data_IF_641061358378
#
_entry.id   IF_641061358378
#
_cell.length_a   1.000
_cell.length_b   1.000
_cell.length_c   1.000
_cell.angle_alpha   90.00
_cell.angle_beta   90.00
_cell.angle_gamma   90.00
#
_symmetry.space_group_name_H-M   'P 1'
#
loop_
_entity.id
_entity.type
_entity.pdbx_description
1 polymer ?
#
# COMPACT_ATOMS: atom_id res chain seq x y z
N UNK A 1 -18.30 62.88 8.89
CA UNK A 1 -19.13 61.98 8.12
C UNK A 1 -18.54 60.52 7.94
N UNK A 2 -19.36 59.51 9.50
CA UNK A 2 -19.14 58.49 9.63
C UNK A 2 -20.05 57.72 8.21
N UNK A 3 -19.19 56.52 7.26
CA UNK A 3 -19.94 55.48 6.76
C UNK A 3 -19.75 54.60 7.41
N UNK A 4 -20.77 53.99 8.13
CA UNK A 4 -21.81 52.85 8.70
C UNK A 4 -21.01 51.65 7.81
N UNK A 5 -20.05 51.28 7.44
CA UNK A 5 -19.91 49.30 7.25
C UNK A 5 -20.73 48.57 8.29
N UNK A 6 -22.33 48.57 8.04
CA UNK A 6 -22.58 47.42 8.64
C UNK A 6 -22.62 46.38 7.55
N UNK A 7 -21.65 45.42 8.40
CA UNK A 7 -21.81 44.29 7.86
C UNK A 7 -23.09 43.17 8.17
N UNK A 8 -23.72 42.94 7.05
CA UNK A 8 -25.20 41.95 7.17
C UNK A 8 -23.93 40.50 7.18
N UNK A 9 -23.94 40.48 7.93
CA UNK A 9 -23.90 38.97 8.68
C UNK A 9 -25.67 38.04 7.70
N UNK A 10 -25.28 37.68 6.90
CA UNK A 10 -26.74 36.96 5.86
C UNK A 10 -26.08 35.87 7.20
N UNK A 11 -27.23 35.02 7.63
CA UNK A 11 -26.85 33.70 8.49
C UNK A 11 -27.36 32.52 7.38
N UNK A 12 -26.52 31.88 6.25
CA UNK A 12 -26.63 31.28 5.23
C UNK A 12 -27.37 29.77 6.11
N UNK A 13 -28.52 29.83 6.33
CA UNK A 13 -29.36 28.53 7.08
C UNK A 13 -29.59 27.68 5.81
N UNK A 14 -29.32 26.16 5.99
CA UNK A 14 -30.02 25.07 5.17
C UNK A 14 -31.51 25.32 5.10
N UNK A 15 -32.14 25.50 3.51
CA UNK A 15 -33.59 25.17 3.46
C UNK A 15 -33.90 24.17 4.63
N UNK A 16 -34.85 24.37 5.61
CA UNK A 16 -36.02 23.60 6.41
C UNK A 16 -36.14 22.44 5.81
N UNK A 17 -36.73 22.26 4.81
CA UNK A 17 -37.39 21.10 3.67
C UNK A 17 -35.86 20.34 3.88
N UNK A 18 -34.60 20.83 3.45
CA UNK A 18 -33.30 19.75 3.37
C UNK A 18 -33.10 19.09 4.54
N UNK A 19 -33.46 20.60 5.28
CA UNK A 19 -32.87 20.06 6.34
C UNK A 19 -33.64 18.87 7.47
N UNK A 20 -35.14 18.64 7.11
CA UNK A 20 -36.19 17.89 7.42
C UNK A 20 -35.46 16.51 6.84
N UNK A 21 -34.90 16.49 5.69
CA UNK A 21 -34.47 15.29 5.11
C UNK A 21 -33.14 14.59 5.09
N UNK A 22 -32.58 15.56 5.97
CA UNK A 22 -31.19 15.07 6.18
C UNK A 22 -31.48 14.50 8.17
N UNK A 23 -32.37 14.75 8.98
CA UNK A 23 -32.90 14.25 9.92
C UNK A 23 -33.71 13.12 9.78
N UNK A 24 -34.45 13.09 8.78
CA UNK A 24 -35.76 11.56 8.10
C UNK A 24 -34.01 10.73 8.11
N UNK A 25 -33.31 10.89 7.20
CA UNK A 25 -32.48 9.95 7.11
C UNK A 25 -31.38 9.42 7.13
N UNK A 26 -30.95 10.39 7.95
CA UNK A 26 -29.66 9.99 9.10
C UNK A 26 -30.26 9.37 10.02
N UNK A 27 -31.23 9.79 10.78
CA UNK A 27 -31.78 8.95 12.52
C UNK A 27 -32.78 8.28 12.23
N UNK A 28 -33.79 8.20 10.88
CA UNK A 28 -35.15 7.23 11.10
C UNK A 28 -34.74 6.26 9.90
N UNK A 29 -34.41 6.99 8.78
CA UNK A 29 -34.03 5.82 8.06
C UNK A 29 -33.01 4.95 8.11
N UNK A 30 -33.31 3.82 7.94
CA UNK A 30 -31.88 2.51 7.90
C UNK A 30 -30.96 2.99 6.68
N UNK A 31 -29.80 2.75 7.12
CA UNK A 31 -29.03 2.99 5.86
C UNK A 31 -27.88 3.97 5.75
N UNK A 32 -28.24 4.49 6.55
CA UNK A 32 -26.74 5.99 7.20
C UNK A 32 -25.98 5.48 7.28
N UNK A 33 -24.51 5.83 5.95
CA UNK A 33 -23.16 5.38 6.40
C UNK A 33 -22.48 6.84 7.11
N UNK A 34 -22.39 7.73 6.36
CA UNK A 34 -22.14 8.73 6.93
C UNK A 34 -23.05 10.27 6.98
N UNK A 35 -22.42 11.24 7.45
CA UNK A 35 -22.70 12.50 7.76
C UNK A 35 -22.11 13.45 7.51
N UNK A 36 -21.72 14.49 6.69
CA UNK A 36 -20.33 15.24 6.57
C UNK A 36 -21.12 16.72 6.41
N UNK A 37 -20.38 17.82 6.84
CA UNK A 37 -20.49 19.24 6.89
C UNK A 37 -19.30 19.83 6.55
N UNK A 38 -19.27 20.59 5.76
CA UNK A 38 -17.95 21.07 5.62
C UNK A 38 -18.38 23.07 5.71
N UNK A 39 -17.54 23.63 6.35
CA UNK A 39 -17.64 25.00 7.16
C UNK A 39 -16.35 25.25 5.95
N UNK A 40 -17.27 26.48 4.74
CA UNK A 40 -15.93 27.35 4.60
C UNK A 40 -15.49 28.53 5.08
N UNK A 41 -16.14 29.19 6.24
CA UNK A 41 -15.89 30.27 6.46
C UNK A 41 -16.34 30.44 8.13
N UNK A 42 -16.03 31.20 8.85
CA UNK A 42 -16.98 31.54 10.66
C UNK A 42 -15.49 30.79 11.65
N UNK A 43 -16.34 30.47 12.59
CA UNK A 43 -15.36 30.12 13.70
C UNK A 43 -16.16 28.75 13.68
N UNK A 44 -14.99 27.50 14.32
CA UNK A 44 -15.67 26.36 14.21
C UNK A 44 -15.03 25.20 13.38
N UNK A 45 -14.69 24.18 13.85
CA UNK A 45 -13.97 23.14 13.08
C UNK A 45 -14.66 22.65 11.56
N UNK A 46 -13.68 22.96 10.47
CA UNK A 46 -13.76 23.34 9.08
C UNK A 46 -14.45 21.85 8.56
N UNK A 47 -14.26 20.60 9.03
CA UNK A 47 -15.31 19.28 8.70
C UNK A 47 -15.59 19.09 9.80
N UNK A 48 -17.03 18.42 9.62
CA UNK A 48 -17.52 17.54 11.11
C UNK A 48 -18.43 16.35 10.38
N UNK A 49 -18.30 15.50 11.09
CA UNK A 49 -19.17 14.28 10.47
C UNK A 49 -19.66 13.25 11.71
N UNK A 50 -20.74 12.76 11.10
CA UNK A 50 -21.36 12.28 11.92
C UNK A 50 -21.34 10.79 11.24
N UNK A 51 -21.34 9.50 11.98
CA UNK A 51 -21.11 7.58 11.60
C UNK A 51 -22.12 7.37 12.26
N UNK A 52 -22.69 6.13 12.22
CA UNK A 52 -23.00 5.13 12.99
C UNK A 52 -22.47 4.06 13.16
N UNK A 53 -22.23 3.63 14.22
CA UNK A 53 -20.72 2.34 14.61
C UNK A 53 -20.97 1.43 16.08
N UNK A 54 -20.70 0.11 16.09
CA UNK A 54 -20.85 -0.06 17.75
C UNK A 54 -19.90 0.13 17.98
N UNK A 55 -19.98 0.15 19.41
CA UNK A 55 -19.32 0.29 20.72
C UNK A 55 -19.45 -0.62 21.42
N UNK A 56 -19.02 -1.73 22.17
CA UNK A 56 -18.95 -2.42 23.03
C UNK A 56 -20.24 -3.28 23.19
N UNK A 57 -20.78 -3.64 21.67
CA UNK A 57 -21.74 -4.07 21.67
C UNK A 57 -23.06 -3.34 21.35
N UNK A 58 -22.50 -2.14 21.79
CA UNK A 58 -24.03 -0.55 21.82
C UNK A 58 -23.93 0.00 20.39
N UNK A 59 -25.11 0.33 19.57
CA UNK A 59 -24.79 1.09 18.98
C UNK A 59 -24.97 2.96 19.23
N UNK A 60 -23.89 3.44 18.73
CA UNK A 60 -23.80 5.07 18.35
C UNK A 60 -23.36 5.21 17.56
N UNK A 61 -23.70 7.04 18.09
CA UNK A 61 -23.37 8.11 16.73
C UNK A 61 -22.15 8.50 17.03
N UNK A 62 -20.98 8.04 16.45
CA UNK A 62 -19.88 8.94 16.42
C UNK A 62 -19.51 10.07 15.37
N UNK A 63 -19.37 11.32 16.11
CA UNK A 63 -19.05 12.65 15.64
C UNK A 63 -17.20 12.86 15.76
N UNK A 64 -16.99 13.17 14.25
CA UNK A 64 -15.38 13.93 14.04
C UNK A 64 -15.49 15.00 13.87
N UNK A 65 -14.57 16.28 14.60
CA UNK A 65 -14.57 17.06 14.00
C UNK A 65 -12.89 17.54 13.92
N UNK A 66 -12.82 18.25 12.71
CA UNK A 66 -12.08 18.45 12.19
C UNK A 66 -11.02 20.33 11.95
N UNK A 67 -10.11 20.88 12.44
CA UNK A 67 -9.79 21.82 13.15
C UNK A 67 -8.80 22.30 11.93
N UNK A 68 -8.05 21.69 11.02
CA UNK A 68 -7.13 21.88 10.38
C UNK A 68 -5.95 21.25 10.53
N UNK A 69 -5.94 20.81 11.93
CA UNK A 69 -4.68 20.39 12.57
C UNK A 69 -5.09 19.02 13.23
N UNK A 70 -5.98 19.08 14.16
CA UNK A 70 -6.37 18.03 14.92
C UNK A 70 -7.90 17.52 14.44
N UNK A 71 -8.19 16.22 14.57
CA UNK A 71 -9.50 15.47 14.71
C UNK A 71 -9.85 15.20 16.36
N UNK A 72 -10.82 15.80 16.92
CA UNK A 72 -11.49 15.23 18.07
C UNK A 72 -12.69 14.80 17.59
N UNK A 73 -12.79 13.16 18.47
CA UNK A 73 -13.73 12.21 18.57
C UNK A 73 -14.59 12.57 19.71
N UNK A 74 -15.95 12.16 19.43
CA UNK A 74 -17.15 12.43 20.72
C UNK A 74 -18.02 11.29 20.53
N UNK A 75 -18.92 10.18 21.27
CA UNK A 75 -20.04 9.05 20.97
C UNK A 75 -20.85 10.06 21.49
N UNK A 76 -22.00 9.43 20.55
CA UNK A 76 -23.20 10.23 21.40
C UNK A 76 -24.30 8.89 20.80
N UNK A 77 -25.27 8.43 22.32
CA UNK A 77 -25.90 7.27 22.33
C UNK A 77 -27.03 7.87 21.51
N UNK A 78 -27.67 6.87 21.05
CA UNK A 78 -28.83 6.37 20.27
C UNK A 78 -29.42 7.53 20.18
N UNK A 79 -30.77 8.22 19.76
CA UNK A 79 -32.21 9.15 20.22
C UNK A 79 -31.63 10.13 20.28
N UNK A 80 -32.49 10.89 21.43
CA UNK A 80 -31.92 12.41 21.69
C UNK A 80 -30.49 12.90 21.68
N UNK A 81 -29.67 12.31 21.92
CA UNK A 81 -28.35 12.59 22.10
C UNK A 81 -28.01 12.78 20.46
N UNK A 82 -28.19 11.40 19.80
CA UNK A 82 -27.88 12.06 18.83
C UNK A 82 -28.23 12.32 17.51
N UNK A 83 -29.80 13.26 17.78
CA UNK A 83 -30.11 13.97 17.32
C UNK A 83 -29.72 15.45 17.67
N UNK A 84 -29.49 15.95 18.65
CA UNK A 84 -28.83 16.54 18.69
C UNK A 84 -27.75 17.56 18.53
N UNK A 85 -26.56 16.28 18.56
CA UNK A 85 -25.66 16.11 17.66
C UNK A 85 -25.81 16.43 15.98
N UNK A 86 -26.58 16.22 15.91
CA UNK A 86 -27.11 16.57 14.23
C UNK A 86 -26.94 17.80 14.17
N UNK A 87 -28.66 18.16 14.73
CA UNK A 87 -28.63 19.80 14.80
C UNK A 87 -27.66 20.59 15.01
N UNK A 88 -26.85 20.20 15.50
CA UNK A 88 -25.86 21.48 15.76
C UNK A 88 -25.03 21.58 14.37
N UNK A 89 -24.97 20.48 13.65
CA UNK A 89 -24.26 20.30 11.88
C UNK A 89 -25.17 21.00 11.20
N UNK A 90 -26.60 20.55 11.84
CA UNK A 90 -27.43 21.33 10.22
C UNK A 90 -27.71 22.91 10.56
N UNK A 91 -27.61 23.54 11.99
CA UNK A 91 -27.60 24.65 12.69
C UNK A 91 -25.99 25.50 12.19
N UNK A 92 -24.98 24.88 11.75
CA UNK A 92 -23.59 25.36 11.72
C UNK A 92 -23.63 26.74 11.16
N UNK A 93 -23.30 27.70 11.46
CA UNK A 93 -22.80 29.21 10.54
C UNK A 93 -21.58 28.66 9.39
N UNK A 94 -22.04 29.18 8.66
CA UNK A 94 -20.60 29.31 7.72
C UNK A 94 -20.47 27.87 6.88
N UNK A 95 -21.57 26.92 7.18
CA UNK A 95 -21.20 25.38 6.53
C UNK A 95 -22.03 25.97 5.44
N UNK A 96 -21.40 25.66 4.15
CA UNK A 96 -21.50 25.34 2.56
C UNK A 96 -21.92 24.09 1.92
N UNK A 97 -21.35 23.58 2.74
CA UNK A 97 -21.28 21.39 1.68
C UNK A 97 -21.84 20.82 3.25
N UNK A 98 -23.03 20.09 2.59
CA UNK A 98 -23.31 19.10 3.62
C UNK A 98 -23.87 17.46 2.42
N UNK A 99 -23.40 16.35 3.20
CA UNK A 99 -22.88 15.00 2.20
C UNK A 99 -23.48 14.02 3.31
N UNK A 100 -24.40 13.46 2.95
CA UNK A 100 -25.14 12.20 3.34
C UNK A 100 -24.46 11.28 2.38
N UNK A 101 -23.79 10.01 3.46
CA UNK A 101 -23.55 8.68 1.95
C UNK A 101 -24.49 7.51 2.87
N UNK A 102 -25.42 7.44 1.73
CA UNK A 102 -26.72 6.48 2.26
C UNK A 102 -26.82 5.44 1.45
N UNK A 103 -26.83 3.94 1.79
CA UNK A 103 -27.46 2.77 1.07
C UNK A 103 -28.71 3.04 -0.01
N UNK A 104 -29.50 3.97 0.35
CA UNK A 104 -30.53 4.16 -0.07
C UNK A 104 -30.06 5.34 -1.25
N UNK A 105 -29.28 6.00 -1.40
CA UNK A 105 -28.60 6.87 -2.25
C UNK A 105 -28.01 8.41 -1.85
N UNK A 106 -26.92 8.55 -2.61
CA UNK A 106 -26.36 9.87 -1.57
C UNK A 106 -27.11 10.74 -2.02
N UNK A 107 -26.77 12.08 -0.57
CA UNK A 107 -27.69 13.17 -0.84
C UNK A 107 -26.49 14.38 -0.48
N UNK A 108 -25.80 15.03 -1.33
CA UNK A 108 -25.16 16.50 -1.55
C UNK A 108 -25.43 17.94 -1.86
N UNK A 109 -25.46 18.40 -0.97
CA UNK A 109 -26.26 20.34 -0.99
C UNK A 109 -25.75 20.89 -0.87
N UNK A 110 -24.56 21.78 -1.71
CA UNK A 110 -23.99 22.79 -1.93
C UNK A 110 -24.21 24.29 -1.90
N UNK A 111 -24.41 24.49 -0.50
CA UNK A 111 -24.97 26.26 -1.10
C UNK A 111 -23.54 27.51 -1.55
N UNK A 112 -24.64 28.22 -2.42
CA UNK A 112 -23.40 29.08 -3.51
C UNK A 112 -23.16 30.28 -2.41
N UNK A 113 -22.21 30.62 -2.62
CA UNK A 113 -21.97 32.72 -2.49
C UNK A 113 -23.47 33.21 -2.26
N UNK A 114 -24.59 33.49 -2.69
CA UNK A 114 -25.84 34.07 -3.13
C UNK A 114 -26.79 33.31 -1.69
N UNK A 115 -26.76 32.26 -1.25
CA UNK A 115 -27.71 31.21 -0.74
C UNK A 115 -28.07 30.23 -1.52
N UNK A 116 -28.28 29.81 -2.37
CA UNK A 116 -29.18 29.37 -3.37
C UNK A 116 -28.37 27.57 -2.95
N UNK A 117 -29.24 27.14 -2.97
CA UNK A 117 -28.77 25.35 -2.39
C UNK A 117 -28.79 24.84 -3.88
N UNK A 118 -27.90 23.71 -4.24
CA UNK A 118 -27.40 23.14 -5.20
C UNK A 118 -27.32 21.67 -5.17
N UNK A 119 -28.68 21.14 -5.75
CA UNK A 119 -28.79 19.82 -4.37
C UNK A 119 -28.20 18.68 -5.62
N UNK A 120 -27.84 17.39 -5.10
CA UNK A 120 -27.19 16.38 -5.94
C UNK A 120 -27.52 14.79 -5.01
N UNK A 121 -28.91 14.02 -5.92
CA UNK A 121 -28.83 12.82 -5.55
C UNK A 121 -28.49 11.70 -6.40
N UNK A 122 -27.39 11.17 -5.41
CA UNK A 122 -26.95 9.46 -6.18
C UNK A 122 -28.18 8.37 -5.75
N UNK A 123 -27.82 7.40 -7.03
CA UNK A 123 -28.38 6.37 -7.19
C UNK A 123 -28.02 5.28 -6.08
N UNK A 124 -29.00 4.57 -5.41
CA UNK A 124 -29.08 3.45 -4.65
C UNK A 124 -27.85 2.52 -5.13
N UNK A 125 -27.18 2.19 -3.83
CA UNK A 125 -26.04 1.45 -4.32
C UNK A 125 -26.37 0.20 -4.06
N UNK A 126 -25.75 -0.85 -5.23
CA UNK A 126 -26.28 -2.34 -5.38
C UNK A 126 -25.47 -3.17 -4.44
N UNK A 127 -24.79 -2.96 -3.19
CA UNK A 127 -24.58 -3.73 -2.08
C UNK A 127 -25.29 -3.33 -0.79
N UNK A 128 -26.52 -4.17 -0.14
CA UNK A 128 -26.83 -3.76 0.92
C UNK A 128 -26.11 -4.00 2.10
N UNK A 129 -25.05 -4.21 2.28
CA UNK A 129 -24.06 -4.78 3.40
C UNK A 129 -23.18 -3.36 3.73
N UNK A 130 -23.53 -2.17 3.12
CA UNK A 130 -22.90 -1.20 3.83
C UNK A 130 -23.61 -0.98 4.64
N UNK A 131 -25.25 -1.14 5.27
CA UNK A 131 -26.00 -0.42 6.30
C UNK A 131 -25.78 -1.00 7.59
N UNK A 132 -25.37 -2.16 7.69
CA UNK A 132 -24.61 -2.27 8.89
C UNK A 132 -24.09 -1.81 9.73
N UNK A 133 -24.34 -1.00 11.50
CA UNK A 133 -23.35 -0.24 11.76
C UNK A 133 -21.67 -0.65 12.01
N UNK A 134 -21.01 -0.02 11.47
CA UNK A 134 -19.46 -0.58 11.36
C UNK A 134 -18.90 -0.98 12.87
N UNK A 135 -18.30 -2.35 13.44
CA UNK A 135 -17.85 -2.19 14.80
C UNK A 135 -16.80 -1.47 14.60
N UNK A 136 -16.16 -0.79 15.70
CA UNK A 136 -15.52 0.34 15.70
C UNK A 136 -14.22 -0.57 15.78
N UNK A 137 -14.21 -1.95 15.96
CA UNK A 137 -12.86 -2.59 15.54
C UNK A 137 -13.44 -4.19 14.43
N UNK A 138 -13.28 -2.85 13.51
CA UNK A 138 -13.82 -3.65 12.11
C UNK A 138 -12.20 -4.48 12.20
N UNK A 139 -12.15 -5.75 12.30
CA UNK A 139 -10.66 -6.69 12.10
C UNK A 139 -11.05 -6.49 10.75
N UNK A 140 -9.60 -5.39 10.55
CA UNK A 140 -9.18 -5.40 8.73
C UNK A 140 -9.00 -6.51 7.96
N UNK A 141 -9.75 -7.00 7.03
CA UNK A 141 -9.38 -7.91 6.25
C UNK A 141 -7.71 -8.05 6.14
N UNK A 142 -6.96 -8.67 6.70
CA UNK A 142 -5.81 -8.67 7.08
C UNK A 142 -5.38 -10.36 6.41
N UNK A 143 -4.41 -10.22 5.45
CA UNK A 143 -4.28 -11.84 4.97
C UNK A 143 -3.43 -13.09 6.07
N UNK A 144 -3.09 -12.22 7.21
CA UNK A 144 -2.77 -12.78 7.99
C UNK A 144 -4.28 -13.57 9.09
N UNK A 145 -4.93 -12.97 8.87
CA UNK A 145 -6.67 -12.88 9.66
C UNK A 145 -7.37 -14.08 8.60
N UNK A 146 -7.00 -14.48 7.82
CA UNK A 146 -7.95 -15.21 6.37
C UNK A 146 -7.44 -17.17 5.97
N UNK A 147 -6.64 -17.64 7.41
CA UNK A 147 -5.87 -18.50 7.82
C UNK A 147 -5.59 -18.18 9.38
N UNK A 148 -6.00 -19.71 9.80
CA UNK A 148 -4.90 -20.52 11.28
C UNK A 148 -3.14 -19.94 11.24
N UNK A 149 -2.99 -18.39 11.53
CA UNK A 149 -1.52 -17.80 11.37
C UNK A 149 -1.02 -17.80 12.59
N UNK A 150 -1.87 -18.78 13.80
CA UNK A 150 -0.96 -18.88 14.95
C UNK A 150 0.27 -19.79 15.02
N UNK A 151 0.40 -20.83 14.66
CA UNK A 151 1.64 -21.64 14.61
C UNK A 151 2.87 -20.70 13.74
N UNK A 152 2.43 -20.39 12.73
CA UNK A 152 3.59 -19.44 11.88
C UNK A 152 3.59 -18.26 13.07
N UNK A 153 3.10 -17.62 13.46
CA UNK A 153 3.39 -16.16 14.37
C UNK A 153 4.28 -16.72 15.73
N UNK A 154 3.53 -17.66 16.00
CA UNK A 154 5.06 -18.61 16.93
C UNK A 154 5.68 -19.09 16.64
N UNK A 155 6.47 -19.78 15.91
CA UNK A 155 7.48 -20.11 15.39
C UNK A 155 8.42 -18.81 15.14
N UNK A 156 7.80 -17.82 14.60
CA UNK A 156 8.65 -16.26 14.41
C UNK A 156 8.42 -15.75 15.51
N UNK A 157 7.99 -16.45 16.78
CA UNK A 157 8.39 -15.52 17.54
C UNK A 157 7.71 -14.05 18.10
N UNK A 158 6.18 -14.44 17.23
CA UNK A 158 5.37 -12.94 17.03
C UNK A 158 4.68 -13.01 18.15
N UNK A 159 4.05 -14.32 18.43
CA UNK A 159 2.88 -14.30 19.52
C UNK A 159 3.43 -14.33 20.62
N UNK A 160 2.20 -14.36 21.20
CA UNK A 160 2.27 -14.82 22.83
C UNK A 160 1.72 -16.59 22.79
N UNK A 161 1.75 -16.92 24.49
CA UNK A 161 1.25 -18.21 25.00
C UNK A 161 -0.65 -17.99 24.25
N UNK A 162 -1.12 -17.11 24.02
CA UNK A 162 -2.42 -17.15 23.84
C UNK A 162 -2.84 -16.85 22.40
N UNK A 163 -1.57 -16.48 21.50
CA UNK A 163 -1.72 -16.65 19.99
C UNK A 163 -2.00 -15.37 19.80
N UNK A 164 -1.76 -14.12 20.59
CA UNK A 164 -2.16 -12.89 20.27
C UNK A 164 -0.53 -12.19 19.81
N UNK A 165 -0.49 -11.18 19.10
CA UNK A 165 0.29 -10.54 18.21
C UNK A 165 1.25 -9.62 19.45
N UNK A 166 2.42 -9.91 20.07
CA UNK A 166 3.02 -9.22 20.41
C UNK A 166 2.62 -7.86 20.04
N UNK A 167 3.09 -6.59 20.90
CA UNK A 167 3.18 -5.14 21.09
C UNK A 167 4.15 -4.69 20.19
N UNK A 168 5.06 -5.07 20.76
CA UNK A 168 6.54 -5.05 19.73
C UNK A 168 6.73 -5.38 18.19
N UNK A 169 5.71 -7.00 18.13
CA UNK A 169 5.89 -7.40 16.88
C UNK A 169 4.75 -6.71 15.99
N UNK A 170 3.97 -5.61 15.99
CA UNK A 170 2.67 -5.10 15.62
C UNK A 170 3.19 -4.80 14.13
N UNK A 171 4.24 -3.87 14.37
CA UNK A 171 5.01 -3.32 12.64
C UNK A 171 5.27 -4.49 11.91
N UNK A 172 5.72 -5.15 12.25
CA UNK A 172 6.16 -6.57 11.72
C UNK A 172 5.22 -7.49 11.20
N UNK A 173 4.17 -7.73 11.74
CA UNK A 173 2.70 -8.14 11.71
C UNK A 173 2.39 -7.26 9.94
N UNK A 174 1.97 -6.20 10.31
CA UNK A 174 1.56 -5.10 9.26
C UNK A 174 2.66 -4.79 7.94
N UNK A 175 3.54 -5.33 8.08
CA UNK A 175 4.92 -5.76 7.32
C UNK A 175 4.42 -6.95 6.31
N UNK A 176 4.21 -8.12 7.04
CA UNK A 176 3.73 -9.16 6.37
C UNK A 176 2.34 -8.80 5.82
N UNK A 177 1.23 -8.43 6.05
CA UNK A 177 0.22 -8.17 5.75
C UNK A 177 -0.07 -7.48 4.76
N UNK A 178 1.15 -6.07 4.58
CA UNK A 178 1.15 -5.73 3.20
C UNK A 178 1.77 -6.33 2.01
N UNK A 179 3.22 -7.44 2.63
CA UNK A 179 3.71 -7.74 1.60
C UNK A 179 2.71 -9.03 0.75
N UNK A 180 1.74 -9.74 1.44
CA UNK A 180 1.00 -10.72 1.17
C UNK A 180 0.20 -10.22 0.55
N UNK A 181 -0.07 -8.70 0.71
CA UNK A 181 -1.52 -8.14 -0.44
C UNK A 181 -0.92 -8.08 -1.72
N UNK A 182 0.24 -7.64 -1.83
CA UNK A 182 1.43 -7.29 -2.97
C UNK A 182 1.37 -8.78 -3.91
N UNK A 183 1.60 -9.75 -2.52
CA UNK A 183 1.53 -11.30 -3.42
C UNK A 183 0.44 -11.56 -4.16
N UNK A 184 -0.42 -11.46 -3.91
CA UNK A 184 -2.09 -12.13 -4.33
C UNK A 184 -2.18 -10.97 -4.89
N UNK A 185 -1.97 -9.38 -5.38
CA UNK A 185 -2.49 -8.84 -6.64
C UNK A 185 -1.78 -8.92 -8.00
N UNK A 186 -0.09 -9.24 -7.31
CA UNK A 186 0.82 -9.89 -8.62
C UNK A 186 0.30 -11.30 -9.13
N UNK A 187 -0.18 -12.39 -8.07
CA UNK A 187 -0.60 -13.78 -8.88
C UNK A 187 -1.85 -13.49 -9.36
N UNK A 188 -2.75 -12.29 -8.93
CA UNK A 188 -4.13 -12.23 -9.79
C UNK A 188 -4.01 -11.54 -10.77
N UNK A 189 -3.10 -10.58 -11.23
CA UNK A 189 -2.96 -9.88 -12.23
C UNK A 189 -2.76 -10.53 -13.71
N UNK A 190 -2.21 -11.87 -13.74
CA UNK A 190 -1.94 -12.67 -15.25
C UNK A 190 -2.85 -14.22 -14.62
N UNK A 191 -3.93 -14.38 -14.14
CA UNK A 191 -4.82 -15.93 -14.38
C UNK A 191 -3.59 -16.82 -13.99
N UNK A 192 -3.44 -16.99 -13.33
CA UNK A 192 -2.18 -18.31 -13.15
C UNK A 192 -3.40 -19.34 -13.07
N UNK A 193 -2.65 -20.29 -14.15
CA UNK A 193 -3.45 -21.70 -13.53
C UNK A 193 -2.50 -22.20 -12.28
N UNK A 194 -3.79 -22.45 -11.59
CA UNK A 194 -3.27 -22.81 -9.88
C UNK A 194 -3.48 -24.07 -9.52
N UNK A 195 -3.60 -24.75 -10.78
CA UNK A 195 -3.51 -26.88 -10.52
C UNK A 195 -1.67 -26.88 -10.55
N UNK A 196 -1.13 -25.65 -10.93
CA UNK A 196 0.42 -26.42 -11.22
C UNK A 196 0.90 -25.75 -10.21
N UNK A 197 1.75 -26.66 -9.45
CA UNK A 197 2.78 -26.10 -8.39
C UNK A 197 3.80 -24.54 -8.79
N UNK A 198 3.57 -23.62 -7.57
CA UNK A 198 4.25 -22.29 -7.56
C UNK A 198 5.98 -22.52 -6.93
N UNK A 199 6.87 -22.69 -8.18
CA UNK A 199 8.64 -22.33 -7.28
C UNK A 199 8.75 -21.49 -7.12
N UNK A 200 8.87 -20.98 -5.92
CA UNK A 200 9.12 -19.76 -5.53
C UNK A 200 10.97 -19.68 -4.98
N UNK A 201 11.57 -18.75 -5.31
CA UNK A 201 13.37 -18.15 -4.96
C UNK A 201 12.95 -16.85 -4.39
N UNK A 202 13.65 -17.30 -2.82
CA UNK A 202 13.47 -15.98 -2.38
C UNK A 202 15.20 -15.61 -2.26
N UNK A 203 16.14 -14.46 -3.14
CA UNK A 203 17.26 -14.05 -2.41
C UNK A 203 17.11 -12.90 -2.00
N UNK A 204 18.43 -13.44 -0.55
CA UNK A 204 18.30 -12.81 0.65
C UNK A 204 17.33 -12.72 1.69
N UNK A 205 16.65 -13.83 1.85
CA UNK A 205 15.61 -14.09 2.75
C UNK A 205 16.00 -13.85 4.17
N UNK A 206 17.03 -14.17 4.53
CA UNK A 206 17.80 -12.94 5.94
C UNK A 206 17.14 -13.85 6.85
N UNK A 207 16.03 -13.33 8.05
CA UNK A 207 15.16 -14.38 8.76
C UNK A 207 14.04 -15.25 8.21
N UNK A 208 13.87 -14.91 7.24
CA UNK A 208 12.58 -15.71 6.38
C UNK A 208 11.26 -15.77 7.04
N UNK A 209 11.18 -14.61 8.01
CA UNK A 209 9.90 -14.04 8.04
C UNK A 209 8.28 -13.77 6.83
N UNK A 210 8.80 -13.37 5.79
CA UNK A 210 8.22 -13.12 4.77
C UNK A 210 8.26 -14.07 3.53
N UNK A 211 9.39 -15.30 3.73
CA UNK A 211 9.70 -16.38 2.77
C UNK A 211 8.69 -17.34 3.18
N UNK A 212 8.31 -17.56 4.75
CA UNK A 212 7.69 -18.52 5.54
C UNK A 212 6.20 -17.65 5.51
N UNK A 213 6.03 -16.56 5.34
CA UNK A 213 4.45 -16.27 5.54
C UNK A 213 3.80 -16.21 4.24
N UNK A 214 5.00 -16.13 3.07
CA UNK A 214 3.68 -16.47 1.60
C UNK A 214 3.82 -18.09 1.53
N UNK A 215 4.49 -18.75 2.22
CA UNK A 215 3.69 -20.13 1.78
C UNK A 215 2.92 -20.38 2.55
N UNK A 216 2.62 -20.31 3.93
CA UNK A 216 1.68 -20.71 4.87
C UNK A 216 0.31 -19.99 4.02
N UNK A 217 0.35 -18.63 3.46
CA UNK A 217 -1.04 -17.85 3.04
C UNK A 217 -0.64 -18.31 1.59
N UNK A 218 -0.14 -18.93 0.94
CA UNK A 218 -0.80 -19.35 -0.50
C UNK A 218 -1.11 -20.74 -0.11
N UNK A 219 -0.51 -21.46 0.58
CA UNK A 219 -0.68 -22.96 1.08
C UNK A 219 -2.22 -22.73 1.33
N UNK A 220 -2.41 -22.02 2.65
CA UNK A 220 -3.72 -22.27 3.46
C UNK A 220 -5.10 -21.24 2.87
N UNK A 221 -4.40 -20.52 2.01
CA UNK A 221 -5.28 -19.18 1.71
C UNK A 221 -5.84 -19.66 0.25
N UNK A 222 -4.92 -19.87 -0.98
CA UNK A 222 -5.38 -20.13 -2.10
C UNK A 222 -5.02 -21.59 -2.86
N UNK A 223 -4.89 -22.61 -1.69
CA UNK A 223 -4.95 -23.86 -1.66
C UNK A 223 -3.49 -24.17 -2.40
N UNK A 224 -2.77 -23.38 -3.03
CA UNK A 224 -2.05 -23.91 -4.00
C UNK A 224 -0.49 -24.71 -3.44
N UNK A 225 -0.38 -25.80 -4.42
CA UNK A 225 0.98 -26.33 -4.07
C UNK A 225 2.05 -25.68 -4.62
N UNK A 226 2.75 -25.46 -3.60
CA UNK A 226 4.15 -24.20 -3.54
C UNK A 226 5.40 -25.36 -3.03
N UNK A 227 6.53 -24.52 -3.45
CA UNK A 227 7.72 -25.32 -3.16
C UNK A 227 8.53 -23.84 -3.26
N UNK A 228 9.37 -23.96 -2.11
CA UNK A 228 10.50 -22.70 -1.72
C UNK A 228 11.69 -22.83 -1.56
N UNK A 229 12.67 -21.99 -2.17
CA UNK A 229 14.15 -22.23 -1.90
C UNK A 229 14.55 -20.49 -1.24
N UNK A 230 14.50 -20.97 -0.06
CA UNK A 230 15.17 -19.29 0.47
C UNK A 230 16.71 -18.94 0.87
N UNK A 231 17.23 -18.35 -0.05
CA UNK A 231 18.91 -18.68 -0.54
C UNK A 231 19.43 -16.88 0.22
N UNK A 232 20.35 -17.02 1.12
CA UNK A 232 20.96 -16.14 1.87
C UNK A 232 22.54 -16.51 2.64
N UNK A 233 23.44 -16.07 2.62
CA UNK A 233 25.12 -15.65 2.96
C UNK A 233 25.41 -16.32 4.30
N UNK A 234 24.06 -15.84 4.57
CA UNK A 234 24.37 -16.12 6.25
C UNK A 234 23.70 -17.59 6.98
N UNK A 235 25.01 -18.57 6.79
CA UNK A 235 24.56 -19.77 7.64
C UNK A 235 23.91 -19.99 8.83
N UNK A 236 24.04 -19.25 9.89
CA UNK A 236 23.37 -19.10 10.83
C UNK A 236 22.13 -18.93 10.97
N UNK A 237 21.30 -17.85 9.94
CA UNK A 237 20.09 -17.46 9.71
C UNK A 237 19.44 -18.89 8.74
N UNK A 238 20.20 -19.02 8.11
CA UNK A 238 19.70 -20.42 7.33
C UNK A 238 19.20 -22.00 8.07
N UNK A 239 20.23 -22.03 9.38
CA UNK A 239 20.17 -22.58 10.15
C UNK A 239 18.61 -22.81 11.20
N UNK A 240 18.77 -21.62 11.26
CA UNK A 240 17.61 -20.95 12.18
C UNK A 240 16.08 -21.15 11.53
N UNK A 241 16.25 -20.61 9.99
CA UNK A 241 14.70 -20.73 9.09
C UNK A 241 14.63 -22.07 8.83
N UNK A 242 15.60 -22.97 8.67
CA UNK A 242 15.41 -24.41 8.52
C UNK A 242 14.69 -25.09 9.98
N UNK A 243 15.13 -24.78 10.91
CA UNK A 243 14.48 -25.26 12.37
C UNK A 243 13.30 -24.93 12.18
N UNK A 244 12.65 -23.55 11.90
CA UNK A 244 11.53 -22.83 11.52
C UNK A 244 10.45 -23.61 10.37
N UNK A 245 11.02 -23.91 9.42
CA UNK A 245 10.62 -24.70 8.63
C UNK A 245 10.34 -26.53 8.84
N UNK A 246 11.00 -26.85 9.71
CA UNK A 246 10.85 -28.07 10.66
C UNK A 246 9.88 -28.40 11.71
N UNK A 247 9.44 -27.58 12.14
CA UNK A 247 8.52 -26.94 13.32
C UNK A 247 7.24 -26.49 12.79
N UNK A 248 7.16 -26.46 11.56
CA UNK A 248 5.78 -26.16 10.77
C UNK A 248 5.25 -26.77 9.83
N UNK A 249 6.80 -28.05 10.30
CA UNK A 249 5.79 -29.58 9.20
C UNK A 249 5.96 -29.07 7.55
N UNK A 250 6.91 -28.21 7.42
CA UNK A 250 7.03 -27.79 5.85
C UNK A 250 8.44 -28.20 5.39
N UNK A 251 9.40 -28.80 5.98
CA UNK A 251 10.70 -28.75 5.43
C UNK A 251 10.74 -29.79 3.95
N UNK A 252 9.48 -30.37 3.89
CA UNK A 252 9.56 -30.96 2.39
C UNK A 252 9.43 -30.06 1.06
N UNK A 253 8.68 -28.75 1.31
CA UNK A 253 8.50 -27.57 0.01
C UNK A 253 9.48 -26.91 0.74
N UNK A 254 10.29 -26.59 1.64
CA UNK A 254 10.73 -24.80 2.18
C UNK A 254 12.23 -25.78 2.66
N UNK A 255 12.94 -25.13 1.46
CA UNK A 255 14.44 -25.76 2.27
C UNK A 255 15.34 -23.90 2.02
N UNK A 256 15.98 -24.05 2.73
CA UNK A 256 17.16 -22.83 2.99
C UNK A 256 18.25 -23.45 3.03
N UNK A 257 19.35 -22.40 2.06
CA UNK A 257 20.64 -22.49 1.33
C UNK A 257 21.24 -21.61 1.78
N UNK A 258 22.56 -22.25 2.72
CA UNK A 258 23.61 -21.00 2.69
C UNK A 258 24.66 -20.95 1.59
N UNK A 259 24.25 -19.78 0.57
CA UNK A 259 25.10 -19.74 -0.34
C UNK A 259 25.13 -18.29 -0.64
N UNK A 260 26.31 -17.56 -1.46
CA UNK A 260 26.25 -16.51 -2.22
C UNK A 260 25.35 -16.88 -3.71
N UNK A 261 24.29 -15.40 -3.77
CA UNK A 261 23.37 -15.44 -4.60
C UNK A 261 24.08 -15.48 -6.26
N UNK A 262 25.67 -14.79 -6.19
CA UNK A 262 25.97 -15.05 -7.84
C UNK A 262 26.28 -16.09 -8.08
N UNK A 263 26.87 -17.55 -6.94
CA UNK A 263 27.04 -18.40 -7.35
C UNK A 263 26.19 -19.60 -7.33
N UNK A 264 25.12 -19.33 -6.59
CA UNK A 264 23.58 -20.25 -6.27
C UNK A 264 22.46 -20.78 -7.77
N UNK A 265 22.96 -21.67 -8.29
CA UNK A 265 21.56 -22.61 -9.04
C UNK A 265 20.81 -23.50 -8.34
N UNK A 266 19.35 -22.45 -8.05
CA UNK A 266 18.18 -23.18 -7.09
C UNK A 266 18.07 -24.57 -8.11
N UNK A 267 17.70 -25.38 -7.44
CA UNK A 267 17.58 -27.24 -7.59
C UNK A 267 16.19 -26.74 -8.61
N UNK A 268 15.14 -26.50 -8.48
CA UNK A 268 13.58 -26.19 -8.72
C UNK A 268 13.95 -24.98 -9.73
N UNK A 269 12.89 -25.00 -10.63
CA UNK A 269 12.86 -23.70 -11.97
C UNK A 269 11.69 -22.80 -11.59
N UNK A 270 12.30 -21.80 -10.84
CA UNK A 270 11.63 -20.52 -10.48
C UNK A 270 10.52 -20.03 -11.43
N UNK A 271 9.39 -20.14 -10.66
CA UNK A 271 8.56 -19.07 -11.42
C UNK A 271 8.13 -17.66 -10.95
N UNK A 272 8.46 -17.61 -9.35
CA UNK A 272 8.27 -16.32 -8.79
C UNK A 272 9.83 -16.31 -7.54
N UNK A 273 9.95 -14.75 -8.37
CA UNK A 273 11.04 -14.14 -7.16
C UNK A 273 10.91 -13.38 -6.41
N UNK A 274 11.39 -13.40 -4.77
CA UNK A 274 11.49 -12.84 -4.29
C UNK A 274 12.56 -11.99 -3.73
N UNK A 275 12.35 -10.55 -3.16
CA UNK A 275 13.96 -9.85 -2.88
C UNK A 275 13.66 -8.61 -2.16
N UNK A 276 13.29 -9.51 -0.84
CA UNK A 276 12.26 -8.15 0.18
C UNK A 276 14.07 -7.61 1.11
N UNK A 277 15.02 -8.50 1.45
CA UNK A 277 16.30 -8.07 2.32
C UNK A 277 17.44 -7.96 1.85
N UNK A 278 17.65 -8.30 0.14
CA UNK A 278 18.58 -8.07 -0.42
C UNK A 278 18.96 -6.55 -0.44
N UNK A 279 19.76 -5.98 0.31
CA UNK A 279 20.50 -4.72 0.18
C UNK A 279 21.65 -4.71 -0.86
N UNK A 280 21.75 -3.16 -1.26
CA UNK A 280 22.26 -2.44 -2.20
C UNK A 280 22.72 -3.63 -3.65
N UNK A 281 23.73 -3.92 -3.83
CA UNK A 281 23.83 -4.62 -4.77
C UNK A 281 23.32 -5.95 -4.81
N UNK A 282 22.77 -6.26 -4.18
CA UNK A 282 22.01 -7.95 -3.55
C UNK A 282 20.99 -7.81 -4.68
N UNK A 283 19.98 -6.62 -4.22
CA UNK A 283 18.84 -6.31 -5.17
C UNK A 283 19.16 -5.98 -6.56
N UNK A 284 20.10 -5.64 -6.92
CA UNK A 284 20.45 -5.45 -8.76
C UNK A 284 20.19 -7.05 -9.37
N UNK A 285 21.76 -8.18 -8.04
CA UNK A 285 21.91 -9.26 -8.39
C UNK A 285 20.35 -10.42 -8.45
N UNK A 286 19.88 -9.43 -7.52
CA UNK A 286 18.45 -10.79 -7.67
C UNK A 286 17.36 -10.76 -8.66
N UNK A 287 17.34 -9.37 -9.40
CA UNK A 287 16.80 -8.76 -10.22
C UNK A 287 17.14 -9.49 -11.74
N UNK A 288 18.64 -9.54 -11.84
CA UNK A 288 19.16 -10.53 -12.80
C UNK A 288 19.46 -11.68 -12.87
N UNK A 289 19.47 -12.28 -11.32
CA UNK A 289 19.33 -13.72 -11.69
C UNK A 289 17.94 -14.35 -11.87
N UNK A 290 16.51 -13.23 -11.60
CA UNK A 290 15.44 -13.52 -11.95
C UNK A 290 15.49 -13.34 -13.90
N UNK A 291 16.10 -12.32 -13.90
CA UNK A 291 15.67 -12.45 -15.67
C UNK A 291 16.55 -13.91 -16.24
N UNK A 292 17.88 -14.20 -15.99
CA UNK A 292 18.57 -15.00 -16.14
C UNK A 292 17.56 -16.54 -16.13
N UNK A 293 16.84 -16.50 -15.15
CA UNK A 293 16.05 -18.07 -15.25
C UNK A 293 15.00 -17.46 -15.26
N UNK A 294 14.47 -16.71 -16.18
CA UNK A 294 12.94 -16.55 -17.24
C UNK A 294 12.49 -16.32 -16.08
N UNK A 295 12.12 -16.17 -15.19
CA UNK A 295 11.05 -16.55 -13.99
C UNK A 295 10.12 -15.26 -14.93
N UNK A 296 8.78 -15.59 -14.31
CA UNK A 296 7.63 -14.88 -14.64
C UNK A 296 6.94 -13.58 -13.97
N UNK A 297 7.36 -13.81 -12.55
CA UNK A 297 6.94 -12.99 -11.54
C UNK A 297 8.32 -12.45 -10.79
N UNK A 298 8.24 -11.36 -10.19
CA UNK A 298 9.40 -10.33 -9.19
C UNK A 298 9.33 -9.77 -8.63
N UNK A 299 8.73 -9.79 -7.18
CA UNK A 299 8.47 -8.96 -6.13
C UNK A 299 10.03 -8.67 -5.32
N UNK A 300 10.12 -7.67 -5.20
CA UNK A 300 11.31 -7.05 -4.65
C UNK A 300 11.18 -5.46 -3.58
N UNK A 301 11.52 -5.50 -2.92
CA UNK A 301 11.77 -4.65 -2.00
C UNK A 301 12.82 -3.72 -2.12
N UNK A 302 13.71 -2.87 -2.58
CA UNK A 302 14.71 -2.54 -2.48
C UNK A 302 15.08 -1.29 -1.02
N UNK A 303 16.08 -1.60 -0.54
CA UNK A 303 16.50 -0.83 0.99
C UNK A 303 17.41 0.03 0.72
N UNK A 304 18.86 -0.09 0.55
CA UNK A 304 19.92 0.97 0.29
C UNK A 304 20.69 0.87 -1.08
N UNK A 305 20.71 1.88 -1.84
CA UNK A 305 21.55 2.32 -2.83
C UNK A 305 22.80 2.90 -3.00
N UNK A 306 23.80 2.89 -3.50
CA UNK A 306 25.33 3.29 -3.20
C UNK A 306 26.20 3.36 -4.64
N UNK A 307 26.12 2.65 -5.21
CA UNK A 307 26.22 2.56 -6.59
C UNK A 307 26.11 4.14 -7.35
N UNK A 308 24.58 3.90 -7.29
CA UNK A 308 24.68 5.59 -8.46
C UNK A 308 24.97 6.49 -8.09
N UNK A 309 24.77 6.87 -6.63
CA UNK A 309 25.28 8.12 -6.34
C UNK A 309 26.77 8.16 -5.73
N UNK A 310 27.62 7.29 -6.11
CA UNK A 310 29.12 7.79 -6.60
C UNK A 310 28.93 8.20 -7.96
N UNK A 311 28.32 8.09 -8.75
CA UNK A 311 28.22 8.21 -10.62
C UNK A 311 27.88 9.34 -10.60
N UNK A 312 26.92 9.62 -9.89
CA UNK A 312 26.26 10.91 -10.03
C UNK A 312 27.01 12.23 -10.06
N UNK A 313 27.86 12.88 -10.70
CA UNK A 313 28.57 14.20 -10.85
C UNK A 313 28.15 15.02 -9.64
N UNK A 314 28.62 16.38 -10.58
CA UNK A 314 28.32 17.74 -10.14
C UNK A 314 26.87 18.34 -10.58
N UNK A 315 26.15 17.47 -10.89
CA UNK A 315 24.88 17.89 -11.21
C UNK A 315 24.60 18.58 -12.66
N UNK A 316 25.23 19.72 -12.94
CA UNK A 316 24.79 20.86 -13.78
C UNK A 316 24.04 21.59 -13.37
N UNK A 317 22.54 21.46 -14.14
CA UNK A 317 21.83 22.59 -13.19
C UNK A 317 21.39 21.99 -12.49
N UNK A 318 21.45 20.59 -11.55
CA UNK A 318 21.18 19.91 -10.36
C UNK A 318 21.61 19.91 -9.66
N UNK A 319 23.10 20.87 -9.20
CA UNK A 319 24.06 21.42 -8.43
C UNK A 319 23.88 21.52 -7.46
N UNK A 320 22.44 22.82 -7.49
CA UNK A 320 21.87 23.39 -6.16
C UNK A 320 21.27 22.21 -5.27
N UNK A 321 20.72 21.17 -5.64
CA UNK A 321 20.20 19.93 -5.10
C UNK A 321 21.68 19.13 -4.49
N UNK A 322 22.50 18.45 -5.54
CA UNK A 322 23.15 17.32 -5.58
C UNK A 322 24.75 17.80 -4.38
N UNK A 323 24.89 19.61 -4.12
CA UNK A 323 25.95 19.81 -3.06
C UNK A 323 25.30 19.32 -1.72
N UNK A 324 23.92 18.72 -1.45
CA UNK A 324 23.34 18.64 -0.65
C UNK A 324 23.26 16.73 0.24
N UNK A 325 24.02 16.48 0.73
CA UNK A 325 24.17 15.08 0.69
C UNK A 325 23.11 13.95 1.06
N UNK A 326 22.27 14.36 2.00
CA UNK A 326 20.82 13.89 1.84
C UNK A 326 19.98 13.48 0.57
N UNK A 327 20.13 14.78 -0.31
CA UNK A 327 19.36 14.81 -1.13
C UNK A 327 20.27 14.36 -2.52
N UNK A 328 21.23 14.03 -2.45
CA UNK A 328 21.64 13.33 -3.22
C UNK A 328 22.01 11.95 -3.31
N UNK A 329 21.38 11.21 -2.35
CA UNK A 329 21.42 10.20 -1.75
C UNK A 329 19.98 9.59 -1.98
N UNK A 330 18.76 10.50 -1.65
CA UNK A 330 17.33 10.13 -2.05
C UNK A 330 17.48 10.13 -3.42
N UNK A 331 18.17 11.18 -4.30
CA UNK A 331 17.71 11.48 -5.54
C UNK A 331 18.58 10.13 -6.43
N UNK A 332 19.61 9.39 -6.23
CA UNK A 332 20.33 8.04 -6.64
C UNK A 332 19.15 6.74 -6.11
N UNK A 333 18.63 7.04 -5.19
CA UNK A 333 17.56 6.13 -4.69
C UNK A 333 17.02 6.00 -5.79
N UNK A 334 15.85 7.13 -5.86
CA UNK A 334 14.74 7.00 -6.74
C UNK A 334 15.18 6.80 -8.15
N UNK A 335 16.04 7.26 -8.45
CA UNK A 335 17.14 7.20 -10.05
C UNK A 335 17.08 5.76 -10.63
N UNK A 336 17.56 5.27 -9.28
CA UNK A 336 18.32 3.36 -9.16
C UNK A 336 17.13 2.52 -9.46
N UNK A 337 16.00 2.66 -8.91
CA UNK A 337 14.86 1.99 -8.72
C UNK A 337 14.04 2.36 -10.07
N UNK A 338 13.65 4.01 -10.36
CA UNK A 338 13.36 3.88 -12.00
C UNK A 338 14.39 3.19 -13.32
N UNK A 339 15.60 3.26 -12.92
CA UNK A 339 16.48 2.68 -14.20
C UNK A 339 16.30 0.70 -13.41
N UNK A 340 15.92 0.47 -12.83
CA UNK A 340 15.89 -1.05 -12.58
C UNK A 340 14.37 -0.95 -13.56
N UNK A 341 13.26 -0.61 -12.93
CA UNK A 341 11.90 -0.87 -13.66
C UNK A 341 12.21 -0.56 -14.98
N UNK A 342 12.81 0.68 -15.78
CA UNK A 342 12.81 0.10 -17.07
C UNK A 342 13.67 -0.61 -17.82
N UNK A 343 14.86 -0.99 -17.08
CA UNK A 343 15.72 -2.36 -17.46
C UNK A 343 15.02 -3.26 -17.70
N UNK A 344 13.98 -3.87 -16.44
CA UNK A 344 13.11 -5.02 -16.75
C UNK A 344 11.91 -4.65 -17.51
N UNK A 345 11.40 -3.43 -17.79
CA UNK A 345 10.79 -3.46 -19.23
C UNK A 345 11.34 -3.20 -20.58
N UNK A 346 12.14 -2.89 -20.93
CA UNK A 346 13.11 -3.53 -21.87
C UNK A 346 13.52 -4.78 -22.14
N UNK A 347 13.53 -5.59 -20.93
CA UNK A 347 14.04 -7.10 -20.76
C UNK A 347 12.17 -8.06 -21.08
N UNK A 348 10.89 -6.99 -21.41
CA UNK A 348 9.70 -7.88 -21.56
C UNK A 348 9.25 -8.31 -20.43
N UNK A 349 9.43 -7.44 -18.73
CA UNK A 349 8.04 -7.21 -18.08
C UNK A 349 7.78 -5.99 -17.81
N UNK A 350 5.98 -6.08 -17.41
CA UNK A 350 5.01 -5.41 -17.27
C UNK A 350 5.81 -4.81 -15.76
N UNK A 351 6.02 -3.79 -15.28
CA UNK A 351 6.85 -3.53 -14.09
C UNK A 351 5.70 -1.93 -13.49
N UNK A 352 5.57 -2.31 -11.98
CA UNK A 352 4.77 -1.27 -11.08
C UNK A 352 5.21 -1.17 -10.15
N UNK A 353 6.15 0.07 -10.12
CA UNK A 353 6.63 0.78 -8.57
C UNK A 353 5.18 1.04 -7.70
N UNK A 354 5.12 0.50 -6.24
CA UNK A 354 4.09 0.79 -5.54
C UNK A 354 4.74 0.87 -4.05
N UNK A 355 3.90 1.56 -2.99
CA UNK A 355 4.72 1.67 -2.02
C UNK A 355 3.59 0.68 -0.71
N UNK A 356 4.63 -0.06 -0.41
CA UNK A 356 3.95 -1.32 0.11
C UNK A 356 3.24 -1.23 1.81
N UNK A 357 4.17 -0.65 2.35
CA UNK A 357 3.98 0.00 3.56
C UNK A 357 3.82 1.37 4.10
N UNK A 358 3.18 1.89 4.98
CA UNK A 358 3.26 3.36 5.35
C UNK A 358 4.49 3.44 5.37
N UNK A 359 4.64 5.25 5.25
CA UNK A 359 6.20 6.13 5.35
C UNK A 359 6.27 6.13 6.64
N UNK A 360 5.49 6.22 7.91
CA UNK A 360 5.89 5.82 9.72
C UNK A 360 6.39 4.68 10.18
N UNK A 361 6.17 3.28 9.02
CA UNK A 361 7.36 2.06 9.21
C UNK A 361 8.89 2.46 8.96
N UNK A 362 8.66 2.87 7.83
CA UNK A 362 10.37 2.84 6.99
C UNK A 362 10.06 4.12 5.57
N UNK A 363 11.29 5.30 5.89
CA UNK A 363 11.31 5.71 5.31
C UNK A 363 11.56 5.07 3.33
N UNK A 364 12.08 3.71 3.25
CA UNK A 364 12.75 2.94 2.13
C UNK A 364 10.91 1.92 2.04
N UNK A 365 10.04 2.65 1.41
CA UNK A 365 8.37 1.56 1.29
C UNK A 365 7.96 1.45 -0.04
N UNK A 366 9.10 1.46 -1.00
CA UNK A 366 9.14 0.86 -2.62
C UNK A 366 9.07 -0.22 -2.46
N UNK A 367 8.44 -0.99 -3.69
CA UNK A 367 8.57 -2.59 -4.11
C UNK A 367 8.17 -2.46 -5.40
N UNK A 368 8.95 -3.30 -6.39
CA UNK A 368 9.27 -3.49 -7.85
C UNK A 368 7.80 -4.64 -7.66
N UNK A 369 6.83 -4.76 -8.45
CA UNK A 369 6.20 -6.10 -9.00
C UNK A 369 6.37 -5.80 -10.58
N UNK A 370 6.69 -6.91 -10.69
CA UNK A 370 7.53 -7.25 -12.50
C UNK A 370 6.84 -8.61 -12.59
N UNK A 371 5.98 -8.65 -13.89
CA UNK A 371 5.13 -9.60 -15.05
C UNK A 371 6.22 -9.70 -16.09
N UNK A 372 6.39 -10.91 -16.52
CA UNK A 372 6.98 -11.00 -17.94
C UNK A 372 5.74 -10.79 -18.83
N UNK A 373 6.17 -11.41 -20.15
CA UNK A 373 4.92 -11.54 -21.04
C UNK A 373 4.80 -10.12 -22.09
N UNK A 374 5.33 -9.31 -22.01
CA UNK A 374 5.20 -8.32 -22.83
C UNK A 374 6.41 -8.09 -24.15
N UNK A 375 6.40 -7.68 -24.86
CA UNK A 375 7.41 -7.32 -25.74
C UNK A 375 8.80 -6.83 -25.58
N UNK A 376 9.46 -7.59 -25.90
CA UNK A 376 10.97 -7.19 -25.53
C UNK A 376 11.33 -5.76 -26.07
N UNK A 377 12.64 -5.11 -25.64
CA UNK A 377 13.12 -4.18 -27.03
C UNK A 377 11.82 -3.12 -27.86
N UNK A 378 11.19 -2.74 -27.10
CA UNK A 378 10.18 -1.90 -27.37
C UNK A 378 11.02 -0.76 -27.59
N UNK A 379 11.09 0.17 -29.13
CA UNK A 379 11.98 1.56 -29.37
C UNK A 379 11.20 2.43 -28.25
N UNK A 380 10.41 2.72 -28.45
CA UNK A 380 9.81 3.41 -26.91
C UNK A 380 10.55 3.47 -25.58
N UNK A 381 10.53 1.96 -25.52
CA UNK A 381 10.90 2.01 -23.88
C UNK A 381 12.11 2.08 -23.87
N UNK A 382 13.40 1.75 -24.90
CA UNK A 382 14.36 1.54 -25.26
C UNK A 382 15.13 3.24 -25.34
N UNK A 383 14.09 3.78 -26.01
CA UNK A 383 14.64 5.34 -25.87
C UNK A 383 14.48 5.83 -24.63
N UNK A 384 13.33 5.56 -23.91
CA UNK A 384 13.06 5.93 -22.84
C UNK A 384 14.09 5.83 -21.71
N UNK A 385 14.99 4.47 -21.92
CA UNK A 385 16.05 4.20 -21.05
C UNK A 385 17.48 5.24 -21.28
N UNK A 386 17.80 5.44 -22.43
CA UNK A 386 18.70 5.71 -22.87
C UNK A 386 18.60 7.25 -22.88
N UNK A 387 18.00 7.89 -23.35
CA UNK A 387 17.56 9.50 -22.79
C UNK A 387 17.81 9.46 -20.87
N UNK A 388 17.34 8.70 -20.54
CA UNK A 388 17.27 8.88 -19.12
C UNK A 388 18.64 8.84 -18.30
N UNK A 389 19.22 7.36 -18.96
CA UNK A 389 21.16 7.40 -18.99
C UNK A 389 21.98 7.94 -19.38
N UNK A 390 21.75 9.06 -20.33
CA UNK A 390 22.18 9.65 -20.98
C UNK A 390 22.46 11.50 -20.10
N UNK A 391 21.51 11.95 -20.01
CA UNK A 391 21.05 12.51 -19.28
C UNK A 391 21.49 12.86 -18.14
N UNK A 392 21.78 11.56 -16.78
CA UNK A 392 22.32 11.61 -16.07
C UNK A 392 23.70 10.75 -16.27
N UNK A 393 24.33 10.58 -17.34
CA UNK A 393 26.03 9.99 -17.44
C UNK A 393 26.60 8.88 -16.29
N UNK A 394 25.18 7.66 -16.20
CA UNK A 394 25.42 6.86 -15.49
C UNK A 394 25.02 5.55 -16.17
N UNK A 395 25.93 4.55 -15.78
CA UNK A 395 26.02 3.24 -16.08
C UNK A 395 25.35 2.40 -14.38
N UNK A 396 23.94 1.77 -15.09
CA UNK A 396 23.02 1.26 -13.39
C UNK A 396 23.59 0.02 -13.24
N UNK A 397 23.84 -0.09 -11.78
CA UNK A 397 24.90 -1.72 -11.82
C UNK A 397 23.48 -2.77 -12.63
N UNK A 398 22.40 -2.82 -12.27
CA UNK A 398 21.91 -3.79 -13.25
C UNK A 398 21.55 -3.57 -14.71
N UNK A 399 22.36 -2.69 -15.31
CA UNK A 399 22.76 -3.19 -16.36
C UNK A 399 23.99 -3.82 -16.73
N UNK A 400 24.91 -3.60 -16.23
CA UNK A 400 26.09 -4.49 -16.17
C UNK A 400 26.18 -5.41 -15.60
N UNK A 401 25.51 -6.15 -15.12
CA UNK A 401 24.95 -7.79 -14.62
C UNK A 401 23.91 -7.80 -15.68
N UNK A 402 23.53 -7.81 -16.72
CA UNK A 402 22.52 -8.15 -17.39
C UNK A 402 22.96 -7.33 -18.82
N UNK A 403 24.48 -7.13 -18.96
CA UNK A 403 24.98 -6.69 -20.27
C UNK A 403 24.82 -7.55 -21.80
N UNK A 404 24.83 -8.89 -21.76
CA UNK A 404 24.77 -9.77 -22.43
C UNK A 404 22.91 -10.00 -23.31
N UNK A 405 22.25 -9.67 -22.23
CA UNK A 405 20.84 -9.66 -22.14
C UNK A 405 20.35 -8.25 -22.98
N UNK A 406 20.69 -7.37 -22.52
CA UNK A 406 20.71 -5.84 -23.08
C UNK A 406 21.19 -5.61 -24.71
N UNK A 407 22.48 -6.21 -24.75
CA UNK A 407 23.53 -5.73 -25.66
C UNK A 407 22.58 -5.50 -27.21
N UNK A 408 21.43 -6.23 -27.75
CA UNK A 408 20.71 -6.62 -28.95
C UNK A 408 19.65 -5.05 -28.76
N UNK A 409 19.38 -4.33 -27.17
CA UNK A 409 18.92 -3.58 -27.45
C UNK A 409 19.37 -1.64 -27.61
N UNK A 410 20.60 -1.94 -26.90
CA UNK A 410 21.48 -0.38 -26.23
C UNK A 410 22.33 -0.52 -27.51
N UNK A 411 22.43 -1.15 -28.24
CA UNK A 411 23.56 -0.87 -29.28
C UNK A 411 23.31 0.82 -29.90
N UNK A 412 23.87 1.90 -29.91
CA UNK A 412 23.65 2.66 -30.71
C UNK A 412 23.93 2.56 -32.82
N UNK A 413 22.23 2.34 -33.10
CA UNK A 413 21.98 2.26 -34.38
C UNK A 413 20.88 1.52 -35.31
N UNK A 414 19.62 1.79 -34.59
CA UNK A 414 18.58 1.35 -35.33
C UNK A 414 17.36 2.74 -34.98
#
# INVERSE_FOLDING_TARGET
MDDDFQEASSRTVLDGALADEFRRRVLVEPGCVKFTMIRHQGLGPQRESLKPLMLRGEQVWQAEQFNGKQVMVRNHSMGADAAAALELLLEATGAREYHLTAVTGDLHVRITRKGRALVSRGKPQANPNGAVPRQHNREKDLPLNRFDSTPLLRVLGMADGRGEICAGMRGKADQINAFLRELDNLLDEDRRDDTRPLNIVDCGCGRAYLTLSAYCYLTACRGMRVAVRGIDRNAKLMDEASRMASALDIANDVRFIAADLAECEPDIKPELLLGLHACDMATDLALALGVNWGVKYMLVAPCCQHDLQRQLGDGGPMRALLRHGILRERLADLLTDAFRAQILRVLGYRVRIVEFVSPEATARNIMLRAVSGVRKGNPAVVGEYLDMRDEWHVVPALERLLAEPLKQWLVPGF
#
